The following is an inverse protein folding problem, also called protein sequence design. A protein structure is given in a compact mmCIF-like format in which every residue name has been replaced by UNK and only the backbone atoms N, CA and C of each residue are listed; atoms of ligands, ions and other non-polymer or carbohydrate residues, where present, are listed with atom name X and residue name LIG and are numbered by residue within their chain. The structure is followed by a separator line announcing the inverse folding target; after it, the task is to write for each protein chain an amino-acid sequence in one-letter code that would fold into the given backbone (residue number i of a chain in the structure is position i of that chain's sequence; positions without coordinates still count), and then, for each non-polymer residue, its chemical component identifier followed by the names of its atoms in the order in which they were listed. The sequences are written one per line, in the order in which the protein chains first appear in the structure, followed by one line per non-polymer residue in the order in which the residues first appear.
data_IF_859123560034
#
_entry.id   IF_859123560034
#
_cell.length_a   1.000
_cell.length_b   1.000
_cell.length_c   1.000
_cell.angle_alpha   90.00
_cell.angle_beta   90.00
_cell.angle_gamma   90.00
#
_symmetry.space_group_name_H-M   'P 1'
#
loop_
_entity.id
_entity.type
_entity.pdbx_description
1 polymer ?
#
# COMPACT_ATOMS: atom_id res chain seq x y z
N UNK A 1 22.68 -27.42 23.20
CA UNK A 1 21.79 -26.92 22.00
C UNK A 1 21.98 -25.34 21.64
N UNK A 2 21.95 -24.74 22.63
CA UNK A 2 22.05 -22.84 22.36
C UNK A 2 23.36 -22.84 21.88
N UNK A 3 24.87 -23.40 22.27
CA UNK A 3 25.92 -22.99 21.73
C UNK A 3 26.01 -22.90 19.88
N UNK A 4 25.41 -24.15 19.49
CA UNK A 4 24.86 -24.20 18.15
C UNK A 4 24.35 -23.83 17.56
N UNK A 5 23.07 -23.24 18.09
CA UNK A 5 22.29 -21.94 17.17
C UNK A 5 22.85 -20.90 17.04
N UNK A 6 23.85 -20.56 18.39
CA UNK A 6 23.97 -18.96 18.28
C UNK A 6 25.97 -19.43 16.95
N UNK A 7 26.21 -20.04 17.23
CA UNK A 7 27.84 -20.10 16.06
C UNK A 7 27.24 -20.38 14.80
N UNK A 8 25.48 -20.97 14.38
CA UNK A 8 25.12 -20.88 13.15
C UNK A 8 24.50 -19.58 12.58
N UNK A 9 23.84 -19.16 13.68
CA UNK A 9 23.37 -17.63 13.22
C UNK A 9 24.50 -16.44 12.79
N UNK A 10 25.47 -16.96 13.75
CA UNK A 10 27.08 -16.01 13.62
C UNK A 10 27.76 -16.13 11.95
N UNK A 11 27.39 -17.59 11.47
CA UNK A 11 27.71 -17.82 10.52
C UNK A 11 27.24 -17.55 8.91
N UNK A 12 25.94 -17.53 9.26
CA UNK A 12 24.94 -17.12 8.52
C UNK A 12 24.62 -15.74 8.10
N UNK A 13 24.96 -14.63 9.86
CA UNK A 13 25.02 -13.19 9.30
C UNK A 13 25.97 -12.84 8.29
N UNK A 14 27.11 -13.84 7.91
CA UNK A 14 28.09 -13.87 6.85
C UNK A 14 27.69 -13.53 6.05
N UNK A 15 26.62 -14.71 5.03
CA UNK A 15 25.57 -14.47 4.50
C UNK A 15 24.72 -13.01 4.21
N UNK A 16 24.98 -11.90 3.66
CA UNK A 16 24.26 -10.78 3.52
C UNK A 16 22.85 -11.26 3.16
N UNK A 17 22.23 -10.72 4.54
CA UNK A 17 20.06 -10.61 4.28
C UNK A 17 19.68 -11.90 4.97
N UNK A 18 20.57 -13.06 5.71
CA UNK A 18 19.60 -14.06 6.20
C UNK A 18 20.00 -14.40 7.29
N UNK A 19 18.59 -14.23 8.42
CA UNK A 19 18.87 -14.59 9.40
C UNK A 19 18.50 -15.75 9.76
N UNK A 20 19.17 -16.99 10.93
CA UNK A 20 18.57 -18.02 11.23
C UNK A 20 17.97 -18.15 12.64
N UNK A 21 16.47 -18.24 12.71
CA UNK A 21 15.40 -18.27 13.88
C UNK A 21 15.20 -20.06 13.95
N UNK A 22 14.95 -19.87 15.32
CA UNK A 22 13.73 -20.56 15.48
C UNK A 22 12.62 -20.12 15.73
N UNK A 23 11.38 -20.80 15.04
CA UNK A 23 9.80 -20.32 14.63
C UNK A 23 8.76 -21.60 14.56
N UNK A 24 7.78 -21.17 15.02
CA UNK A 24 6.85 -21.93 14.83
C UNK A 24 5.48 -21.51 14.05
N UNK A 25 4.62 -21.87 13.90
CA UNK A 25 3.28 -22.06 13.30
C UNK A 25 2.05 -22.87 13.83
N UNK A 26 1.48 -22.77 13.68
CA UNK A 26 0.00 -23.50 13.51
C UNK A 26 -0.01 -25.02 12.91
N UNK A 27 0.99 -25.55 12.10
CA UNK A 27 0.96 -26.86 11.61
C UNK A 27 2.44 -27.14 11.63
N UNK A 28 3.46 -26.57 12.21
CA UNK A 28 4.99 -26.88 12.76
C UNK A 28 5.09 -26.35 14.21
N UNK A 29 5.86 -27.39 15.02
CA UNK A 29 6.69 -27.08 15.95
C UNK A 29 7.87 -26.32 16.55
N UNK A 30 8.22 -25.56 16.67
CA UNK A 30 9.37 -24.95 17.49
C UNK A 30 10.33 -25.68 15.97
N UNK A 31 10.85 -24.78 14.75
CA UNK A 31 11.73 -25.29 14.18
C UNK A 31 12.68 -24.49 13.55
N UNK A 32 13.82 -24.79 13.39
CA UNK A 32 14.79 -23.66 12.84
C UNK A 32 13.97 -23.71 11.33
N UNK A 33 14.67 -22.22 11.28
CA UNK A 33 14.26 -21.35 9.79
C UNK A 33 15.30 -20.25 9.54
N UNK A 34 15.52 -20.22 7.99
CA UNK A 34 16.24 -19.11 7.69
C UNK A 34 14.89 -18.49 7.05
N UNK A 35 15.64 -16.66 7.48
CA UNK A 35 14.66 -16.03 7.20
C UNK A 35 15.36 -14.66 6.17
N UNK A 36 14.49 -13.90 5.33
CA UNK A 36 15.47 -12.94 4.74
C UNK A 36 13.77 -11.90 4.31
N UNK A 37 14.09 -10.51 4.96
CA UNK A 37 13.86 -9.29 4.78
C UNK A 37 13.64 -8.50 3.55
N UNK A 38 12.37 -8.23 3.26
CA UNK A 38 12.03 -7.57 1.68
C UNK A 38 11.76 -5.86 2.14
N UNK A 39 13.68 -5.43 2.36
CA UNK A 39 13.60 -3.97 2.43
C UNK A 39 12.57 -3.11 1.46
N UNK A 40 12.03 -2.64 2.32
CA UNK A 40 10.86 -1.56 1.50
C UNK A 40 11.51 0.18 1.77
N UNK A 41 12.79 0.30 2.33
CA UNK A 41 13.55 1.45 2.61
C UNK A 41 12.57 2.44 3.12
N UNK A 42 12.14 2.38 4.46
CA UNK A 42 11.09 2.84 5.30
C UNK A 42 9.81 4.00 3.81
N UNK A 43 9.81 3.53 2.54
CA UNK A 43 8.87 4.17 1.52
C UNK A 43 7.52 4.35 2.26
N UNK A 44 6.88 5.52 2.15
CA UNK A 44 5.54 5.77 1.87
C UNK A 44 4.72 5.42 0.87
N UNK A 45 4.64 4.57 1.18
CA UNK A 45 3.25 3.67 -0.36
C UNK A 45 2.00 3.98 -0.42
N UNK A 46 1.94 5.37 -0.57
CA UNK A 46 0.95 6.31 -0.56
C UNK A 46 -0.34 6.17 -1.87
N UNK A 47 -1.47 5.92 -2.19
CA UNK A 47 -1.88 5.59 -3.39
C UNK A 47 -2.92 6.51 -3.37
N UNK A 48 -2.95 7.89 -4.22
CA UNK A 48 -3.35 9.32 -4.19
C UNK A 48 -4.85 9.19 -5.14
N UNK A 49 -5.89 8.86 -4.24
CA UNK A 49 -7.50 8.93 -5.31
C UNK A 49 -7.68 10.70 -6.11
N UNK A 50 -7.29 11.74 -5.71
CA UNK A 50 -7.46 12.46 -5.94
C UNK A 50 -7.61 12.69 -7.99
N UNK A 51 -6.06 12.65 -7.97
CA UNK A 51 -6.15 12.16 -9.72
C UNK A 51 -7.51 11.02 -10.31
N UNK A 52 -7.94 9.81 -10.06
CA UNK A 52 -9.16 9.14 -10.09
C UNK A 52 -10.18 10.06 -10.13
N UNK A 53 -10.62 10.98 -8.93
CA UNK A 53 -11.63 11.95 -8.81
C UNK A 53 -11.79 13.03 -10.33
N UNK A 54 -10.14 13.86 -10.78
CA UNK A 54 -10.27 14.75 -11.86
C UNK A 54 -10.79 13.84 -12.97
N UNK A 55 -10.17 12.43 -13.14
CA UNK A 55 -10.56 11.36 -14.45
C UNK A 55 -11.89 11.07 -14.16
N UNK A 56 -12.44 10.74 -13.29
CA UNK A 56 -14.40 10.33 -12.95
C UNK A 56 -14.99 11.55 -13.92
N UNK A 57 -14.05 12.53 -13.99
CA UNK A 57 -15.28 14.16 -14.08
C UNK A 57 -15.02 14.40 -15.77
N UNK A 58 -14.24 13.74 -16.27
CA UNK A 58 -14.05 13.90 -17.75
C UNK A 58 -14.48 12.67 -18.75
N UNK A 59 -15.30 12.96 -19.51
CA UNK A 59 -16.36 11.57 -20.48
C UNK A 59 -15.53 10.96 -21.29
N UNK A 60 -14.65 11.73 -21.86
CA UNK A 60 -13.09 10.68 -22.62
C UNK A 60 -12.47 9.62 -22.05
N UNK A 61 -12.31 9.94 -20.85
CA UNK A 61 -11.31 9.32 -19.64
C UNK A 61 -12.24 7.93 -19.01
N UNK A 62 -13.61 7.92 -19.78
CA UNK A 62 -14.46 6.73 -18.75
C UNK A 62 -13.86 5.53 -18.99
N UNK A 63 -12.90 5.11 -20.12
CA UNK A 63 -12.40 3.58 -19.87
C UNK A 63 -11.28 3.73 -19.43
N UNK A 64 -10.47 4.53 -19.20
CA UNK A 64 -9.45 4.73 -18.05
C UNK A 64 -9.94 4.77 -16.68
N UNK A 65 -11.19 5.82 -16.01
CA UNK A 65 -11.71 5.86 -14.77
C UNK A 65 -12.11 4.14 -14.75
N UNK A 66 -12.61 3.21 -15.26
CA UNK A 66 -13.32 2.09 -15.21
C UNK A 66 -12.02 1.09 -14.74
N UNK A 67 -10.66 1.15 -15.42
CA UNK A 67 -9.87 0.51 -15.12
C UNK A 67 -9.22 0.40 -14.12
N UNK A 68 -9.05 1.95 -13.94
CA UNK A 68 -8.27 2.35 -12.35
C UNK A 68 -9.45 1.88 -11.54
N UNK A 69 -10.45 1.78 -11.29
CA UNK A 69 -11.71 1.19 -10.45
C UNK A 69 -11.27 -0.47 -10.12
N UNK A 70 -11.06 -0.90 -11.36
CA UNK A 70 -10.82 -2.23 -11.20
C UNK A 70 -9.32 -2.74 -10.52
N UNK A 71 -8.23 -2.02 -10.95
CA UNK A 71 -7.17 -1.77 -9.91
C UNK A 71 -6.97 -1.49 -8.40
N UNK A 72 -7.85 -0.55 -8.53
CA UNK A 72 -7.82 -0.16 -6.85
C UNK A 72 -9.12 -0.96 -5.96
N UNK A 73 -9.90 -1.95 -6.73
CA UNK A 73 -10.48 -3.03 -6.44
C UNK A 73 -9.50 -3.99 -5.91
N UNK A 74 -8.56 -4.33 -6.90
CA UNK A 74 -7.63 -5.56 -6.81
C UNK A 74 -6.80 -5.53 -5.51
N UNK A 75 -6.39 -3.82 -5.30
CA UNK A 75 -5.27 -3.20 -3.97
C UNK A 75 -6.16 -3.69 -3.12
N UNK A 76 -7.40 -2.70 -2.98
CA UNK A 76 -7.85 -3.07 -1.54
C UNK A 76 -8.69 -4.96 -1.27
N UNK A 77 -9.18 -5.51 -2.24
CA UNK A 77 -9.69 -6.70 -1.62
C UNK A 77 -8.69 -7.74 -1.41
N UNK A 78 -8.02 -7.64 -2.81
CA UNK A 78 -7.09 -8.97 -2.90
C UNK A 78 -5.83 -8.54 -2.28
N UNK A 79 -5.11 -7.55 -2.37
CA UNK A 79 -3.84 -7.26 -1.47
C UNK A 79 -3.92 -6.75 -0.21
N UNK A 80 -5.08 -6.24 0.21
CA UNK A 80 -5.69 -5.90 1.46
C UNK A 80 -5.18 -4.13 2.02
N UNK A 81 -4.92 -3.60 0.93
CA UNK A 81 -4.44 -2.17 1.34
C UNK A 81 -5.48 -1.29 1.96
N UNK A 82 -5.45 -0.83 2.81
CA UNK A 82 -6.20 0.17 3.65
C UNK A 82 -6.56 1.49 2.91
N UNK A 83 -7.71 1.92 3.37
CA UNK A 83 -8.79 2.97 2.55
C UNK A 83 -8.71 4.01 3.59
N UNK A 84 -8.19 5.12 3.42
CA UNK A 84 -8.50 6.35 4.46
C UNK A 84 -10.02 6.75 4.73
N UNK A 85 -11.10 6.35 4.06
CA UNK A 85 -12.30 6.38 4.95
C UNK A 85 -12.70 5.17 5.74
N UNK A 86 -11.72 3.81 5.18
CA UNK A 86 -12.03 2.86 6.69
C UNK A 86 -11.63 3.34 8.05
N UNK A 87 -11.70 2.63 9.12
CA UNK A 87 -11.39 2.86 10.27
C UNK A 87 -9.69 2.51 10.14
N UNK A 88 -8.80 3.34 9.95
CA UNK A 88 -7.76 2.89 9.87
C UNK A 88 -6.65 4.10 10.25
N UNK A 89 -5.24 3.98 9.96
CA UNK A 89 -4.42 4.67 10.72
C UNK A 89 -4.56 6.36 9.57
N UNK A 90 -4.50 6.02 8.62
CA UNK A 90 -4.77 7.56 7.68
C UNK A 90 -5.89 8.13 8.25
N UNK A 91 -6.89 7.67 8.08
CA UNK A 91 -8.44 7.70 8.34
C UNK A 91 -8.15 8.80 9.59
N UNK A 92 -7.33 8.40 10.92
CA UNK A 92 -7.22 8.72 12.04
C UNK A 92 -6.40 10.39 11.74
N UNK A 93 -5.41 10.37 11.29
CA UNK A 93 -4.86 11.16 10.62
C UNK A 93 -5.58 12.72 10.30
N UNK A 94 -6.17 12.17 9.25
CA UNK A 94 -7.59 13.24 8.86
C UNK A 94 -8.28 14.08 9.84
N UNK A 95 -8.59 13.03 10.56
CA UNK A 95 -9.54 13.12 12.03
C UNK A 95 -8.68 14.61 12.65
N UNK A 96 -7.74 14.40 13.36
CA UNK A 96 -6.83 15.05 13.81
C UNK A 96 -6.29 16.39 13.29
N UNK A 97 -6.86 16.33 11.91
CA UNK A 97 -6.51 18.00 11.38
C UNK A 97 -7.98 18.32 11.21
N UNK A 98 -8.88 17.57 10.94
CA UNK A 98 -10.60 18.18 11.31
C UNK A 98 -10.32 18.67 12.49
N UNK A 99 -10.13 18.25 13.75
CA UNK A 99 -10.18 19.03 14.80
C UNK A 99 -9.59 19.92 14.94
N UNK A 100 -8.27 19.73 14.74
CA UNK A 100 -7.21 21.14 14.67
C UNK A 100 -8.05 22.16 14.10
N UNK A 101 -8.42 22.25 13.16
CA UNK A 101 -9.50 23.04 12.59
C UNK A 101 -10.80 23.83 12.92
N UNK A 102 -11.01 23.02 13.28
CA UNK A 102 -12.41 23.03 14.56
C UNK A 102 -11.89 23.70 15.93
N UNK A 103 -11.16 23.53 16.29
CA UNK A 103 -10.22 24.15 17.79
C UNK A 103 -9.96 25.36 17.05
N UNK A 104 -8.95 25.50 16.03
CA UNK A 104 -8.21 26.97 15.75
C UNK A 104 -8.94 28.38 15.80
N UNK A 105 -9.17 28.96 16.96
CA UNK A 105 -10.01 30.11 17.45
C UNK A 105 -9.05 31.35 16.57
N UNK A 106 -7.48 31.64 15.79
CA UNK A 106 -6.82 32.03 16.20
C UNK A 106 -6.11 32.22 14.82
N UNK A 107 -6.06 31.07 13.90
CA UNK A 107 -4.73 31.22 13.00
C UNK A 107 -5.14 32.29 11.92
N UNK A 108 -6.05 32.26 11.36
CA UNK A 108 -6.56 33.13 9.79
C UNK A 108 -7.32 33.66 9.37
N UNK A 109 -8.32 33.52 10.05
CA UNK A 109 -9.77 34.27 10.32
C UNK A 109 -10.86 33.19 9.58
N UNK A 110 -11.87 32.89 9.72
CA UNK A 110 -12.95 32.12 9.29
C UNK A 110 -13.38 32.22 8.02
N UNK A 111 -13.10 32.78 6.95
CA UNK A 111 -13.00 32.75 5.12
C UNK A 111 -12.00 31.09 4.88
N UNK A 112 -10.92 31.48 5.69
CA UNK A 112 -9.56 30.51 5.52
C UNK A 112 -10.43 28.96 6.12
N UNK A 113 -10.67 29.13 7.14
CA UNK A 113 -11.22 27.65 7.96
C UNK A 113 -12.49 26.88 6.72
N UNK A 114 -12.75 28.08 6.35
CA UNK A 114 -14.41 27.40 5.62
C UNK A 114 -13.93 27.36 4.56
N UNK A 115 -12.73 27.32 3.80
CA UNK A 115 -12.19 26.74 2.26
C UNK A 115 -11.56 25.12 3.06
N UNK A 116 -10.82 25.65 4.39
CA UNK A 116 -10.30 24.12 5.05
C UNK A 116 -11.62 23.03 4.80
N UNK A 117 -12.65 23.51 5.83
CA UNK A 117 -13.57 22.37 6.12
C UNK A 117 -14.23 22.13 4.49
N UNK A 118 -14.32 22.89 3.60
CA UNK A 118 -14.80 22.46 2.05
C UNK A 118 -14.50 21.72 1.61
N UNK A 119 -12.68 21.71 1.79
CA UNK A 119 -11.99 20.66 1.15
C UNK A 119 -11.58 19.73 1.80
N UNK A 120 -11.84 19.83 3.35
CA UNK A 120 -12.23 18.64 4.20
C UNK A 120 -13.45 17.40 3.93
N UNK A 121 -14.65 17.89 3.55
CA UNK A 121 -16.19 17.82 2.76
C UNK A 121 -15.95 17.53 1.80
N UNK A 122 -15.38 17.50 0.50
CA UNK A 122 -14.54 17.04 -0.84
C UNK A 122 -13.71 15.63 -0.95
N UNK A 123 -12.54 15.63 0.23
CA UNK A 123 -11.96 14.33 0.65
C UNK A 123 -12.96 13.28 1.02
N UNK A 124 -13.59 13.73 1.97
CA UNK A 124 -14.44 12.83 2.77
C UNK A 124 -15.81 12.00 1.33
N UNK A 125 -16.91 13.31 0.87
CA UNK A 125 -17.87 12.98 -0.28
C UNK A 125 -16.72 11.60 -1.28
N UNK A 126 -16.11 12.01 -1.65
CA UNK A 126 -15.27 11.43 -2.88
C UNK A 126 -14.11 9.82 -2.56
N UNK A 127 -14.31 10.36 -1.44
CA UNK A 127 -13.30 9.06 -0.70
C UNK A 127 -14.91 7.84 -0.15
N UNK A 128 -15.67 8.38 0.14
CA UNK A 128 -16.84 7.41 0.51
C UNK A 128 -17.82 6.78 -0.77
N UNK A 129 -17.92 7.88 -1.49
CA UNK A 129 -18.22 7.37 -3.00
C UNK A 129 -16.96 6.54 -3.99
N UNK A 130 -15.82 6.39 -3.71
CA UNK A 130 -15.02 5.43 -4.35
C UNK A 130 -15.09 4.12 -3.48
N UNK A 131 -14.78 4.12 -2.47
CA UNK A 131 -15.52 3.34 -1.74
C UNK A 131 -16.11 2.18 -2.09
N UNK A 132 -17.26 2.86 -1.73
CA UNK A 132 -18.29 2.34 -2.33
C UNK A 132 -18.42 1.23 -3.54
N UNK A 133 -17.92 1.90 -4.53
CA UNK A 133 -16.95 1.80 -5.95
C UNK A 133 -16.06 0.57 -5.94
N UNK A 134 -15.17 0.45 -5.67
CA UNK A 134 -14.35 -0.47 -5.02
C UNK A 134 -14.42 -1.60 -4.17
N UNK A 135 -15.62 -1.35 -3.41
CA UNK A 135 -16.01 -2.71 -2.49
C UNK A 135 -16.94 -3.76 -3.37
N UNK A 136 -16.94 -3.33 -4.35
CA UNK A 136 -18.08 -4.50 -5.41
C UNK A 136 -16.71 -5.39 -5.74
N UNK A 137 -17.26 -6.67 -5.47
CA UNK A 137 -16.65 -7.90 -5.12
C UNK A 137 -15.38 -7.86 -6.87
N UNK A 138 -14.30 -8.11 -6.67
CA UNK A 138 -13.31 -8.05 -7.81
C UNK A 138 -13.35 -9.09 -8.00
N UNK A 139 -13.18 -9.70 -9.73
CA UNK A 139 -12.98 -10.26 -10.52
C UNK A 139 -11.74 -10.24 -11.73
N UNK A 140 -11.31 -11.20 -11.71
CA UNK A 140 -10.14 -10.96 -12.78
C UNK A 140 -10.65 -10.84 -14.38
N UNK A 141 -11.91 -11.71 -14.49
CA UNK A 141 -12.26 -11.50 -15.76
C UNK A 141 -13.17 -10.64 -16.29
N UNK A 142 -13.63 -10.00 -15.03
CA UNK A 142 -14.54 -7.97 -15.14
C UNK A 142 -12.75 -7.02 -15.27
N UNK A 143 -11.72 -7.69 -14.90
CA UNK A 143 -10.75 -6.54 -14.56
C UNK A 143 -10.16 -6.98 -16.55
N UNK A 144 -10.03 -7.96 -16.97
CA UNK A 144 -9.84 -8.32 -18.18
C UNK A 144 -10.59 -7.49 -19.26
N UNK A 145 -11.88 -7.63 -19.19
CA UNK A 145 -12.95 -7.16 -19.89
C UNK A 145 -12.59 -5.33 -20.05
N UNK A 146 -12.65 -5.29 -18.84
CA UNK A 146 -12.47 -3.52 -18.95
C UNK A 146 -10.90 -3.00 -19.55
N UNK A 147 -9.91 -3.77 -19.29
CA UNK A 147 -8.53 -3.60 -19.79
C UNK A 147 -8.68 -3.70 -21.67
N UNK A 148 -9.13 -4.75 -21.49
CA UNK A 148 -9.82 -4.66 -22.94
C UNK A 148 -10.39 -4.04 -23.95
N UNK A 149 -11.73 -3.41 -22.95
CA UNK A 149 -11.84 -2.24 -23.45
C UNK A 149 -10.70 -0.66 -23.46
N UNK A 150 -10.15 -0.83 -22.39
CA UNK A 150 -8.85 0.23 -22.39
C UNK A 150 -8.44 0.44 -23.44
N UNK A 151 -7.41 -0.90 -24.00
CA UNK A 151 -7.06 -0.70 -25.13
C UNK A 151 -7.28 -0.44 -26.49
N UNK A 152 -9.01 -0.92 -26.97
CA UNK A 152 -9.35 -0.36 -27.64
C UNK A 152 -9.52 1.27 -28.09
N UNK A 153 -9.97 1.97 -26.64
CA UNK A 153 -10.03 3.53 -26.73
C UNK A 153 -9.13 4.51 -26.89
N UNK A 154 -9.49 5.52 -27.19
CA UNK A 154 -8.74 6.85 -27.90
C UNK A 154 -8.03 7.67 -26.62
N UNK A 155 -8.24 7.15 -25.45
CA UNK A 155 -7.59 7.54 -24.49
C UNK A 155 -6.48 6.53 -23.77
N UNK A 156 -6.28 5.54 -24.39
CA UNK A 156 -4.83 4.51 -24.16
C UNK A 156 -3.89 5.08 -23.89
N UNK A 157 -3.24 5.40 -22.82
CA UNK A 157 -1.36 5.09 -22.94
C UNK A 157 -0.93 3.92 -22.78
N UNK A 158 -0.17 3.85 -23.68
CA UNK A 158 0.92 2.22 -23.39
C UNK A 158 1.68 1.65 -22.35
N UNK A 159 2.39 3.24 -21.40
CA UNK A 159 2.87 2.58 -20.43
C UNK A 159 1.70 2.30 -19.06
N UNK A 160 0.06 3.27 -19.47
CA UNK A 160 -0.17 2.54 -17.99
C UNK A 160 -1.09 1.29 -18.56
N UNK A 161 -1.05 0.86 -19.77
CA UNK A 161 -1.42 -0.58 -20.24
C UNK A 161 -0.70 -1.66 -19.94
N UNK A 162 0.46 -0.95 -20.31
CA UNK A 162 1.67 -2.39 -19.54
C UNK A 162 1.66 -2.37 -17.98
N UNK A 163 0.89 -1.56 -17.37
CA UNK A 163 0.67 -1.47 -16.26
C UNK A 163 0.03 -2.29 -15.65
N UNK A 164 -1.43 -1.95 -16.19
CA UNK A 164 -2.62 -2.90 -15.75
C UNK A 164 -2.61 -4.35 -16.22
N UNK A 165 -1.75 -4.73 -17.36
CA UNK A 165 -1.20 -5.40 -18.01
C UNK A 165 -0.34 -6.74 -16.73
N UNK A 166 0.23 -6.33 -16.43
CA UNK A 166 1.16 -6.80 -15.46
C UNK A 166 0.41 -7.01 -14.01
N UNK A 167 -0.35 -5.95 -13.30
CA UNK A 167 -0.78 -6.28 -12.34
C UNK A 167 -2.53 -7.15 -12.51
N UNK A 168 -2.89 -7.43 -13.88
CA UNK A 168 -3.71 -8.64 -14.28
C UNK A 168 -2.88 -9.71 -14.03
N UNK A 169 -1.77 -10.16 -14.80
CA UNK A 169 -0.83 -11.09 -14.58
C UNK A 169 -0.92 -11.35 -13.16
N UNK A 170 -0.39 -10.51 -12.15
CA UNK A 170 -0.53 -10.68 -10.77
C UNK A 170 -1.44 -11.30 -10.29
N UNK A 171 -2.85 -10.53 -10.44
CA UNK A 171 -4.08 -10.94 -9.89
C UNK A 171 -4.59 -12.51 -10.54
N UNK A 172 -4.00 -13.17 -11.57
CA UNK A 172 -4.35 -14.92 -12.45
C UNK A 172 -2.89 -15.61 -11.39
N UNK A 173 -1.84 -15.03 -10.98
CA UNK A 173 -0.53 -15.45 -10.64
C UNK A 173 -0.65 -15.93 -9.19
N UNK A 174 -1.33 -14.98 -8.37
CA UNK A 174 -1.59 -14.63 -6.98
C UNK A 174 -3.08 -14.56 -6.52
N UNK A 175 -4.11 -15.71 -6.89
CA UNK A 175 -5.40 -14.94 -6.77
C UNK A 175 -6.15 -14.30 -5.66
N UNK A 176 -5.50 -14.75 -4.49
CA UNK A 176 -6.14 -14.81 -2.87
C UNK A 176 -5.15 -14.48 -1.93
N UNK A 177 -3.30 -13.96 -2.33
CA UNK A 177 -2.49 -13.37 -1.51
C UNK A 177 -2.39 -11.83 -1.48
N UNK A 178 -2.29 -11.69 -0.35
CA UNK A 178 -2.44 -10.39 -0.12
C UNK A 178 -1.20 -10.19 0.86
N UNK A 179 -0.73 -8.73 1.09
CA UNK A 179 0.37 -8.87 1.65
C UNK A 179 1.05 -9.22 2.84
N UNK A 180 -0.19 -9.32 3.91
CA UNK A 180 -0.41 -10.08 5.15
C UNK A 180 0.19 -11.31 5.06
N UNK A 181 -0.21 -11.85 4.12
CA UNK A 181 0.68 -13.49 4.16
C UNK A 181 1.86 -13.59 4.33
N UNK A 182 2.56 -12.15 3.58
CA UNK A 182 3.82 -11.81 3.32
C UNK A 182 4.61 -12.09 4.70
N UNK A 183 3.89 -11.91 6.35
CA UNK A 183 4.41 -11.47 7.55
C UNK A 183 4.05 -12.69 8.15
N UNK A 184 5.03 -13.48 8.10
CA UNK A 184 4.65 -14.94 9.45
C UNK A 184 4.56 -14.31 10.65
N UNK A 185 3.29 -15.03 11.56
CA UNK A 185 3.25 -14.98 12.33
C UNK A 185 3.90 -14.55 13.83
N UNK A 186 4.00 -13.71 15.03
CA UNK A 186 5.57 -13.19 15.93
C UNK A 186 6.76 -13.40 15.40
N UNK A 187 6.55 -13.59 14.04
CA UNK A 187 8.30 -13.00 13.14
C UNK A 187 8.91 -11.78 13.89
N UNK A 188 7.77 -10.93 14.11
CA UNK A 188 8.24 -9.48 15.00
C UNK A 188 7.76 -9.59 16.23
N UNK A 189 9.04 -9.06 17.14
CA UNK A 189 8.61 -9.10 18.57
C UNK A 189 7.63 -7.60 18.56
N UNK A 190 7.58 -7.35 20.35
CA UNK A 190 6.65 -6.39 20.88
C UNK A 190 7.24 -5.40 20.96
N UNK A 191 7.92 -4.08 20.30
CA UNK A 191 8.31 -3.08 20.90
C UNK A 191 7.30 -2.09 21.40
N UNK A 192 7.71 -1.98 22.70
CA UNK A 192 7.32 -0.56 23.67
C UNK A 192 7.13 1.14 22.85
N UNK A 193 7.87 0.73 22.05
CA UNK A 193 7.77 2.18 21.40
C UNK A 193 6.37 2.10 19.87
N UNK A 194 5.75 0.69 20.10
CA UNK A 194 4.71 0.71 19.00
C UNK A 194 5.75 -0.21 17.68
N UNK A 195 5.57 -1.05 16.84
CA UNK A 195 6.18 -1.41 15.54
C UNK A 195 5.42 -0.59 14.45
N UNK A 196 5.80 -0.16 13.51
CA UNK A 196 5.42 0.30 11.97
C UNK A 196 5.14 -0.63 10.97
N UNK A 197 3.70 -0.60 10.91
CA UNK A 197 2.59 -1.94 10.35
C UNK A 197 2.19 -1.09 9.09
N UNK A 198 2.02 -2.68 8.34
CA UNK A 198 1.64 -2.37 6.87
C UNK A 198 0.59 -0.98 6.27
N UNK A 199 -0.64 -1.11 7.21
CA UNK A 199 -1.48 0.00 6.59
C UNK A 199 -0.37 1.56 7.38
N UNK A 200 0.29 1.36 7.85
CA UNK A 200 0.74 2.90 7.87
C UNK A 200 1.68 3.31 7.13
N UNK A 201 2.85 2.45 6.80
CA UNK A 201 3.22 2.78 4.99
C UNK A 201 2.53 2.70 3.80
N UNK A 202 1.44 1.92 3.65
CA UNK A 202 1.07 1.37 2.30
C UNK A 202 -0.50 1.48 2.62
N UNK A 203 -1.12 2.39 2.07
CA UNK A 203 -2.36 2.94 2.07
C UNK A 203 -2.74 3.77 0.64
N UNK A 204 -4.73 3.90 0.57
CA UNK A 204 -4.55 4.91 -0.39
C UNK A 204 -4.85 6.14 0.84
N UNK A 205 -4.73 7.13 -0.04
CA UNK A 205 -5.09 8.53 0.77
C UNK A 205 -5.44 9.56 -0.59
N UNK A 206 -5.48 11.06 -0.19
CA UNK A 206 -6.44 11.95 -0.58
C UNK A 206 -5.25 11.94 -2.35
N UNK A 207 -4.15 13.30 -1.76
CA UNK A 207 -3.37 13.62 -2.26
C UNK A 207 -2.16 14.38 -1.81
N UNK A 208 -1.55 14.28 -2.82
CA UNK A 208 0.38 15.01 -1.98
C UNK A 208 -0.18 16.76 -2.89
N UNK A 209 -1.07 16.98 -3.37
CA UNK A 209 -1.13 17.94 -4.36
C UNK A 209 -2.57 19.05 -3.62
N UNK A 210 -2.64 19.01 -2.44
CA UNK A 210 -3.96 19.78 -1.56
C UNK A 210 -3.55 20.35 -0.53
N UNK A 211 -4.26 21.48 -0.26
CA UNK A 211 -3.90 22.30 1.20
C UNK A 211 -3.42 21.43 2.67
N UNK A 212 -4.12 20.42 2.51
CA UNK A 212 -3.21 19.91 3.71
C UNK A 212 -2.29 19.14 3.36
N UNK A 213 -1.65 18.93 2.48
CA UNK A 213 -0.28 18.07 2.04
C UNK A 213 1.11 17.99 3.18
N UNK A 214 0.77 19.73 3.54
CA UNK A 214 2.68 19.65 4.41
C UNK A 214 2.05 19.26 5.86
N UNK A 215 0.94 19.47 6.37
CA UNK A 215 0.35 19.18 7.79
C UNK A 215 -0.08 17.88 7.59
N UNK A 216 -0.70 17.12 6.81
CA UNK A 216 -0.87 15.41 7.09
C UNK A 216 0.61 14.78 7.01
N UNK A 217 1.75 15.07 5.77
CA UNK A 217 2.79 14.58 5.66
C UNK A 217 3.75 14.86 7.13
N UNK A 218 3.90 16.47 7.88
CA UNK A 218 4.48 16.23 8.93
C UNK A 218 3.75 15.77 9.86
N UNK A 219 2.18 14.93 10.16
CA UNK A 219 1.74 14.29 10.98
C UNK A 219 2.38 12.49 11.15
N UNK A 220 2.20 12.58 10.13
CA UNK A 220 2.97 10.94 10.25
C UNK A 220 4.26 11.25 10.05
N UNK A 221 5.41 11.77 9.58
CA UNK A 221 6.01 11.60 9.47
C UNK A 221 6.72 11.62 11.15
N UNK A 222 5.97 13.06 12.27
CA UNK A 222 6.65 12.75 13.12
C UNK A 222 6.36 11.31 14.06
N UNK A 223 5.17 11.03 13.97
CA UNK A 223 4.42 9.51 14.83
C UNK A 223 5.39 8.29 14.14
N UNK A 224 5.98 8.58 12.74
CA UNK A 224 6.52 6.74 12.43
C UNK A 224 7.89 7.34 12.61
N UNK A 225 8.42 8.14 13.00
CA UNK A 225 10.05 8.60 13.40
C UNK A 225 9.81 8.31 14.86
N UNK A 226 9.07 8.63 15.44
CA UNK A 226 8.78 7.81 17.07
C UNK A 226 8.65 6.36 17.29
N UNK A 227 8.36 5.72 15.89
CA UNK A 227 7.91 4.23 16.23
C UNK A 227 9.18 3.51 16.22
N UNK A 228 8.95 1.87 16.57
CA UNK A 228 10.15 1.50 16.18
C UNK A 228 10.21 0.78 15.15
N UNK A 229 10.77 -0.99 15.15
CA UNK A 229 10.58 -1.42 13.91
C UNK A 229 9.37 -0.91 12.73
N UNK A 230 10.15 -1.48 11.55
CA UNK A 230 8.72 -1.67 10.35
C UNK A 230 9.05 -2.60 10.09
N UNK A 231 7.73 -3.46 10.15
CA UNK A 231 7.18 -4.41 9.75
C UNK A 231 7.02 -4.66 8.18
N UNK A 232 8.17 -5.67 7.84
CA UNK A 232 8.43 -5.93 6.28
C UNK A 232 8.08 -7.09 6.15
N UNK A 233 7.65 -7.51 4.52
CA UNK A 233 7.66 -8.97 4.06
C UNK A 233 8.88 -9.53 4.51
N UNK A 234 8.54 -11.17 4.67
CA UNK A 234 10.00 -12.03 4.95
C UNK A 234 9.85 -13.10 4.37
N UNK A 235 10.54 -13.76 3.32
CA UNK A 235 10.56 -14.84 2.93
C UNK A 235 11.17 -15.64 4.14
N UNK A 236 10.47 -17.02 4.41
CA UNK A 236 10.84 -18.17 5.26
C UNK A 236 11.34 -19.48 5.02
N UNK A 237 12.13 -19.97 4.52
CA UNK A 237 12.98 -21.42 4.70
C UNK A 237 12.76 -22.25 6.17
N UNK A 238 11.67 -23.25 5.69
CA UNK A 238 11.83 -23.59 7.14
C UNK A 238 12.55 -25.57 7.12
N UNK A 239 13.62 -25.57 8.13
CA UNK A 239 14.01 -27.14 8.14
C UNK A 239 13.77 -27.89 8.98
N UNK A 240 11.99 -28.10 9.25
CA UNK A 240 11.85 -29.72 9.56
C UNK A 240 11.87 -30.73 8.21
N UNK A 241 12.04 -30.63 6.78
CA UNK A 241 12.55 -31.27 6.29
C UNK A 241 13.83 -31.52 5.08
N UNK A 242 14.62 -32.73 5.06
CA UNK A 242 15.68 -32.17 4.08
C UNK A 242 15.18 -31.92 2.78
N UNK A 243 16.27 -31.18 2.72
CA UNK A 243 15.87 -30.31 1.56
C UNK A 243 17.42 -29.89 0.51
N UNK A 244 16.68 -30.23 -1.34
CA UNK A 244 18.20 -30.15 -2.09
C UNK A 244 18.81 -28.65 -2.28
N UNK A 245 18.28 -27.79 -2.02
CA UNK A 245 18.24 -26.06 -2.37
C UNK A 245 17.38 -25.33 -1.38
N UNK A 246 18.45 -24.20 -1.63
CA UNK A 246 18.39 -23.13 -0.75
C UNK A 246 16.90 -22.25 -1.63
N UNK A 247 15.88 -21.97 -0.85
CA UNK A 247 14.85 -21.46 -1.39
C UNK A 247 13.99 -20.42 -0.47
N UNK A 248 14.69 -18.65 -0.84
CA UNK A 248 14.75 -17.78 -0.18
C UNK A 248 14.23 -16.50 -0.86
N UNK A 249 13.16 -16.85 -1.75
CA UNK A 249 12.48 -16.31 -2.69
C UNK A 249 11.73 -15.38 -2.71
N UNK A 250 11.71 -14.20 -3.15
CA UNK A 250 10.92 -13.38 -3.66
C UNK A 250 10.12 -12.89 -4.22
N UNK A 251 9.34 -14.31 -5.11
CA UNK A 251 8.41 -13.93 -6.42
C UNK A 251 7.55 -13.07 -6.33
N UNK A 252 7.15 -12.56 -5.55
CA UNK A 252 5.67 -11.78 -5.15
C UNK A 252 5.94 -10.41 -5.00
N UNK A 253 6.51 -10.03 -3.72
CA UNK A 253 6.57 -9.17 -3.09
C UNK A 253 7.69 -7.63 -4.24
N UNK A 254 8.51 -8.06 -4.85
CA UNK A 254 9.53 -7.35 -5.51
C UNK A 254 8.55 -6.61 -6.97
N UNK A 255 7.71 -7.73 -7.36
CA UNK A 255 6.78 -7.58 -8.33
C UNK A 255 5.62 -6.33 -7.68
N UNK A 256 4.92 -6.34 -6.89
CA UNK A 256 4.20 -6.04 -6.00
C UNK A 256 4.30 -4.21 -6.18
N UNK A 257 5.39 -4.42 -5.21
CA UNK A 257 5.77 -2.94 -4.45
C UNK A 257 6.30 -2.22 -5.84
N UNK A 258 6.83 -2.80 -7.11
CA UNK A 258 7.27 -2.56 -8.43
C UNK A 258 6.30 -1.43 -9.27
N UNK A 259 4.77 -2.71 -9.23
CA UNK A 259 3.75 -2.09 -9.53
C UNK A 259 3.40 -0.93 -9.05
N UNK A 260 2.98 -1.09 -7.77
CA UNK A 260 2.51 0.23 -6.44
C UNK A 260 3.25 1.34 -6.96
N UNK A 261 4.86 1.21 -7.27
CA UNK A 261 4.73 2.13 -7.15
C UNK A 261 4.99 2.90 -9.16
N UNK A 262 5.05 2.13 -9.46
CA UNK A 262 4.66 2.96 -10.80
C UNK A 262 3.05 3.05 -10.60
N UNK A 263 2.20 2.62 -10.49
CA UNK A 263 0.98 3.14 -9.82
C UNK A 263 0.30 4.80 -9.45
N UNK A 264 1.29 4.86 -7.98
CA UNK A 264 1.61 5.36 -7.87
C UNK A 264 2.08 6.99 -8.49
N UNK A 265 3.11 6.97 -9.14
CA UNK A 265 3.65 7.27 -10.10
C UNK A 265 3.01 8.21 -11.49
N UNK A 266 2.04 7.12 -11.89
CA UNK A 266 1.02 7.16 -12.68
C UNK A 266 0.24 8.26 -12.43
N UNK A 267 -0.74 8.28 -11.08
CA UNK A 267 -1.32 8.96 -10.57
C UNK A 267 -1.19 10.38 -10.07
N UNK A 268 0.21 10.13 -9.75
CA UNK A 268 1.31 11.50 -8.96
C UNK A 268 1.34 12.20 -10.34
N UNK A 269 1.39 11.80 -11.46
CA UNK A 269 1.62 12.31 -12.49
C UNK A 269 0.44 13.41 -13.29
N UNK A 270 -0.66 12.62 -12.91
CA UNK A 270 -2.11 13.27 -13.30
C UNK A 270 -2.68 14.04 -12.19
N UNK A 271 -2.27 14.02 -10.96
CA UNK A 271 -2.19 14.62 -10.14
C UNK A 271 -1.68 16.38 -9.89
N UNK A 272 -0.49 16.46 -11.10
CA UNK A 272 0.34 17.70 -10.70
C UNK A 272 0.31 18.11 -12.41
N UNK A 273 0.06 17.35 -13.30
CA UNK A 273 0.03 17.80 -14.46
C UNK A 273 -1.10 18.61 -15.09
N UNK A 274 -1.07 20.20 -14.93
CA UNK A 274 -2.45 21.11 -15.61
C UNK A 274 -2.54 21.06 -17.10
N UNK A 275 -2.18 19.87 -17.70
CA UNK A 275 -2.27 20.12 -19.12
C UNK A 275 -3.32 19.20 -19.54
N UNK A 276 -4.28 18.46 -18.49
CA UNK A 276 -5.44 17.62 -18.92
C UNK A 276 -6.45 18.47 -18.62
N UNK A 277 -6.33 20.15 -18.09
CA UNK A 277 -7.62 20.97 -17.73
C UNK A 277 -7.78 22.25 -19.05
N UNK A 278 -7.42 21.63 -20.15
CA UNK A 278 -7.82 22.20 -21.17
C UNK A 278 -8.60 21.30 -21.74
#
# INVERSE_FOLDING_TARGET
MMVCHQQIAEKLERKKGVTCRIMQDSSRPATLATTKRFDTGYTLYYIPVNAIARIMGIPELKPLFNLLCNICAYFYQVIKIDYYRNYCYLQSTYSMIEDWINDDDEGKGEAYRDEQLQELERIKNFGDLFLDIIKKPFRVNTFHKVFMAYLSSSCCDKGFANLAMEIEKMAVDYPARSIYDSVPKGYYEFDETGNIHIEQYLSFYWSANDMFREVFFDMVNNDLNESGEQIEPIAVQWFDTPQQQELLLFDYEPRLFALITEFIDFLTDYDYDDKHHE
#
